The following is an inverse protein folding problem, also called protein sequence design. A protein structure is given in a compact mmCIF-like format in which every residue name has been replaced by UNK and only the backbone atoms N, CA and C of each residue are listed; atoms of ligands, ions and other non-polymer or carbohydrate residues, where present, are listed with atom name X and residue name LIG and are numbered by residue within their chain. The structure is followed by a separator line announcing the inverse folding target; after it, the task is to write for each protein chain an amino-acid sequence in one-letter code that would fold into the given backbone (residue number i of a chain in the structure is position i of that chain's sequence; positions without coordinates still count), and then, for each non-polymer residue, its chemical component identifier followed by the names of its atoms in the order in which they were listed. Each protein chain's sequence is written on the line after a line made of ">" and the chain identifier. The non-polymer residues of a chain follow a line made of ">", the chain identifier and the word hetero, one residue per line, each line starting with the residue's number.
data_IF_402444718630
#
_entry.id   IF_402444718630
#
_cell.length_a   1.000
_cell.length_b   1.000
_cell.length_c   1.000
_cell.angle_alpha   90.00
_cell.angle_beta   90.00
_cell.angle_gamma   90.00
#
_symmetry.space_group_name_H-M   'P 1'
#
loop_
_entity.id
_entity.type
_entity.pdbx_description
1 polymer ?
#
# COMPACT_ATOMS: atom_id res chain seq x y z
N UNK A 1 -13.85 17.36 -15.17
CA UNK A 1 -14.53 16.29 -16.14
C UNK A 1 -14.60 14.88 -15.54
N UNK A 2 -15.64 13.99 -16.42
CA UNK A 2 -16.12 12.42 -15.14
C UNK A 2 -14.90 11.76 -15.61
N UNK A 3 -13.53 11.58 -16.52
CA UNK A 3 -12.16 11.41 -15.94
C UNK A 3 -11.17 11.63 -14.67
N UNK A 4 -11.77 13.31 -14.24
CA UNK A 4 -11.04 13.57 -13.21
C UNK A 4 -11.95 12.83 -11.90
N UNK A 5 -12.65 12.60 -11.80
CA UNK A 5 -13.95 12.01 -11.29
C UNK A 5 -13.24 10.57 -10.38
N UNK A 6 -12.49 9.83 -11.67
CA UNK A 6 -12.29 8.48 -11.45
C UNK A 6 -10.46 8.38 -11.40
N UNK A 7 -9.67 9.90 -11.50
CA UNK A 7 -8.63 9.91 -11.51
C UNK A 7 -8.08 9.65 -9.72
N UNK A 8 -7.66 8.90 -9.75
CA UNK A 8 -7.11 8.12 -8.30
C UNK A 8 -5.68 7.89 -7.95
N UNK A 9 -4.97 8.04 -7.42
CA UNK A 9 -3.63 7.77 -6.71
C UNK A 9 -3.50 6.25 -6.89
N UNK A 10 -2.91 5.54 -7.45
CA UNK A 10 -2.71 4.04 -7.98
C UNK A 10 -1.78 4.00 -8.89
N UNK A 11 -0.78 2.87 -7.73
CA UNK A 11 0.31 2.41 -8.28
C UNK A 11 0.01 0.34 -8.73
N UNK A 12 0.72 0.07 -9.53
CA UNK A 12 0.86 -1.21 -10.22
C UNK A 12 1.74 -1.72 -10.20
N UNK A 13 2.59 -2.76 -9.48
CA UNK A 13 3.88 -3.32 -9.08
C UNK A 13 3.63 -4.47 -9.17
N UNK A 14 4.59 -5.21 -10.37
CA UNK A 14 4.70 -6.57 -10.81
C UNK A 14 5.54 -6.94 -9.62
N UNK A 15 5.26 -8.42 -9.26
CA UNK A 15 6.01 -9.70 -8.57
C UNK A 15 6.56 -10.62 -9.12
N UNK A 16 6.88 -11.28 -9.05
CA UNK A 16 7.29 -12.72 -9.08
C UNK A 16 7.64 -13.54 -8.54
N UNK A 17 6.61 -14.79 -7.66
CA UNK A 17 6.43 -15.75 -6.36
C UNK A 17 8.30 -16.00 -6.18
N UNK A 18 8.73 -16.00 -5.30
CA UNK A 18 10.05 -17.20 -5.32
C UNK A 18 9.97 -17.78 -4.31
N UNK A 19 10.70 -19.23 -4.43
CA UNK A 19 10.62 -20.40 -3.72
C UNK A 19 10.51 -20.27 -2.42
N UNK A 20 11.63 -18.87 -1.50
CA UNK A 20 11.58 -19.17 -0.29
C UNK A 20 9.76 -18.39 0.23
N UNK A 21 9.27 -18.44 -0.19
CA UNK A 21 8.07 -17.47 0.27
C UNK A 21 6.85 -18.43 0.10
N UNK A 22 6.73 -19.97 -0.94
CA UNK A 22 6.11 -20.97 -1.05
C UNK A 22 6.41 -21.61 0.73
N UNK A 23 5.18 -22.47 0.82
CA UNK A 23 5.18 -23.01 2.07
C UNK A 23 4.75 -24.75 1.56
N UNK A 24 4.88 -26.03 2.67
CA UNK A 24 4.94 -27.15 2.45
C UNK A 24 3.97 -27.57 1.14
N UNK A 25 2.31 -26.92 1.36
CA UNK A 25 1.65 -26.63 0.21
C UNK A 25 2.39 -26.06 -1.15
N UNK A 26 2.68 -25.77 -1.10
CA UNK A 26 3.79 -25.48 -2.49
C UNK A 26 3.22 -24.02 -3.06
N UNK A 27 2.46 -23.29 -2.11
CA UNK A 27 1.67 -21.68 -2.78
C UNK A 27 2.26 -21.30 -1.63
N UNK A 28 2.06 -19.97 -1.73
CA UNK A 28 2.82 -18.42 -1.10
C UNK A 28 2.07 -19.14 0.27
N UNK A 29 3.01 -18.46 1.39
CA UNK A 29 2.57 -18.81 2.84
C UNK A 29 1.57 -17.43 2.88
N UNK A 30 0.46 -17.89 3.64
CA UNK A 30 -0.37 -16.36 4.21
C UNK A 30 0.24 -15.33 4.87
N UNK A 31 1.15 -15.66 5.28
CA UNK A 31 1.90 -14.42 6.02
C UNK A 31 2.76 -13.30 4.88
N UNK A 32 3.17 -13.50 3.59
CA UNK A 32 3.90 -13.53 3.07
C UNK A 32 2.81 -12.23 1.91
N UNK A 33 1.83 -12.34 1.97
CA UNK A 33 1.14 -11.70 1.37
C UNK A 33 1.10 -9.61 2.14
N UNK A 34 1.51 -10.05 3.16
CA UNK A 34 1.48 -8.49 3.82
C UNK A 34 2.85 -7.90 3.23
N UNK A 35 4.07 -8.81 3.01
CA UNK A 35 5.36 -8.06 2.44
C UNK A 35 5.16 -7.55 1.08
N UNK A 36 3.83 -8.12 0.27
CA UNK A 36 3.66 -8.27 -0.80
C UNK A 36 2.73 -6.77 -1.17
N UNK A 37 1.93 -5.95 -0.23
CA UNK A 37 1.61 -4.90 0.45
C UNK A 37 2.45 -3.97 0.63
N UNK A 38 3.33 -4.22 1.07
CA UNK A 38 4.76 -3.26 1.73
C UNK A 38 5.64 -2.99 0.71
N UNK A 39 5.77 -3.86 -0.65
CA UNK A 39 6.26 -3.32 -1.70
C UNK A 39 5.64 -2.84 -2.07
N UNK A 40 4.09 -2.94 -2.51
CA UNK A 40 3.07 -1.71 -2.96
C UNK A 40 2.96 -0.23 -2.19
N UNK A 41 2.97 -0.40 -1.30
CA UNK A 41 3.36 0.92 -1.08
C UNK A 41 4.46 1.65 -1.19
N UNK A 42 5.99 1.05 -0.83
CA UNK A 42 7.39 1.16 -1.53
C UNK A 42 7.10 1.72 -2.78
N UNK A 43 6.76 0.84 -3.83
CA UNK A 43 5.97 1.34 -5.27
C UNK A 43 5.87 2.40 -5.41
N UNK A 44 4.37 2.69 -4.52
CA UNK A 44 3.60 3.94 -4.48
C UNK A 44 4.21 4.59 -4.00
N UNK A 45 4.99 5.07 -2.61
CA UNK A 45 5.99 6.10 -2.28
C UNK A 45 6.37 6.57 -3.34
N UNK A 46 7.21 5.58 -4.67
CA UNK A 46 8.15 6.52 -5.48
C UNK A 46 7.37 7.18 -6.40
N UNK A 47 6.41 6.35 -6.72
CA UNK A 47 5.40 7.04 -7.99
C UNK A 47 5.04 8.39 -7.41
N UNK A 48 4.24 8.47 -6.84
CA UNK A 48 3.69 9.55 -5.83
C UNK A 48 4.25 10.34 -5.10
N UNK A 49 5.31 10.60 -5.17
CA UNK A 49 6.72 11.14 -4.56
C UNK A 49 6.72 11.94 -3.02
N UNK A 50 7.18 11.89 -2.01
CA UNK A 50 6.57 12.60 -0.78
C UNK A 50 6.27 11.33 0.24
N UNK A 51 5.65 10.30 -0.19
CA UNK A 51 4.89 9.73 1.06
C UNK A 51 5.51 8.43 0.92
N UNK A 52 7.07 8.45 1.15
CA UNK A 52 7.72 7.04 1.15
C UNK A 52 8.11 7.26 2.42
N UNK A 53 9.04 6.29 3.23
CA UNK A 53 9.08 5.40 4.35
C UNK A 53 10.24 6.51 4.93
N UNK A 54 11.32 6.97 4.07
CA UNK A 54 12.28 7.78 4.16
C UNK A 54 11.74 9.22 4.12
N UNK A 55 10.81 9.49 3.28
CA UNK A 55 10.25 11.16 3.10
C UNK A 55 9.27 11.13 4.89
N UNK A 56 8.82 10.57 5.42
CA UNK A 56 8.12 10.59 6.64
C UNK A 56 8.63 10.65 7.64
N UNK A 57 10.18 10.16 7.61
CA UNK A 57 10.83 10.00 8.45
C UNK A 57 11.44 11.20 8.63
N UNK A 58 11.95 12.04 7.21
CA UNK A 58 12.54 13.13 7.05
C UNK A 58 12.14 14.15 7.29
N UNK A 59 10.52 14.01 7.68
CA UNK A 59 9.68 15.09 8.04
C UNK A 59 9.86 15.02 9.30
N UNK A 60 9.96 14.09 10.33
CA UNK A 60 10.21 13.79 12.01
C UNK A 60 8.92 12.91 12.21
N UNK A 61 8.14 12.37 11.24
CA UNK A 61 6.89 11.52 11.44
C UNK A 61 7.22 9.96 11.18
N UNK A 62 7.01 9.21 12.15
CA UNK A 62 6.91 7.96 11.84
C UNK A 62 5.54 7.30 11.38
N UNK A 63 5.12 6.29 10.53
CA UNK A 63 3.79 6.42 10.74
C UNK A 63 3.40 4.78 10.61
N UNK A 64 3.29 4.30 11.62
CA UNK A 64 2.99 2.58 11.78
C UNK A 64 1.62 2.59 11.52
N UNK A 65 1.42 1.31 10.88
CA UNK A 65 -0.10 0.47 10.57
C UNK A 65 -0.58 -0.10 11.89
N UNK A 66 -1.75 0.93 11.75
CA UNK A 66 -2.67 0.18 12.98
C UNK A 66 -3.66 -1.08 12.86
N UNK A 67 -4.07 -0.97 11.63
CA UNK A 67 -5.07 -1.71 10.74
C UNK A 67 -4.48 -2.29 10.15
N UNK A 68 -4.60 -3.46 9.73
CA UNK A 68 -4.39 -4.50 8.14
C UNK A 68 -5.61 -5.62 8.16
N UNK A 69 -6.67 -5.61 7.02
CA UNK A 69 -7.64 -6.44 6.76
C UNK A 69 -6.44 -7.43 5.44
N UNK A 70 -6.91 -8.33 5.40
CA UNK A 70 -6.65 -9.19 3.96
C UNK A 70 -7.38 -10.77 4.34
N UNK A 71 -8.18 -10.85 2.59
CA UNK A 71 -8.32 -11.71 2.09
C UNK A 71 -7.73 -12.70 1.21
N UNK A 72 -8.09 -13.60 1.32
CA UNK A 72 -7.22 -15.01 0.09
C UNK A 72 -8.45 -14.84 -1.14
N UNK A 73 -8.61 -15.22 -1.74
CA UNK A 73 -8.94 -15.58 -2.71
C UNK A 73 -8.58 -17.16 -3.78
N UNK A 74 -7.30 -16.72 -4.48
CA UNK A 74 -6.92 -17.84 -4.68
C UNK A 74 -5.31 -18.23 -4.35
N UNK A 75 -4.90 -19.17 -4.74
CA UNK A 75 -3.16 -19.36 -4.27
C UNK A 75 -2.34 -18.87 -5.35
N UNK A 76 -1.16 -18.52 -4.85
CA UNK A 76 -0.26 -18.00 -5.84
C UNK A 76 0.69 -19.08 -5.29
N UNK A 77 1.70 -19.54 -6.23
CA UNK A 77 2.11 -20.83 -6.67
C UNK A 77 4.10 -20.23 -6.95
N UNK A 78 5.14 -20.53 -6.87
CA UNK A 78 6.44 -20.79 -7.39
C UNK A 78 6.56 -20.17 -9.06
N UNK A 79 6.98 -19.06 -8.77
CA UNK A 79 7.47 -18.52 -10.23
C UNK A 79 6.10 -18.15 -10.91
N UNK A 80 5.11 -17.61 -9.95
CA UNK A 80 3.90 -16.99 -10.84
C UNK A 80 4.10 -15.77 -10.66
N UNK A 81 3.45 -14.86 -11.38
CA UNK A 81 3.82 -13.28 -11.63
C UNK A 81 2.13 -12.90 -11.12
N UNK A 82 2.23 -11.55 -10.60
CA UNK A 82 1.34 -11.22 -9.90
C UNK A 82 1.34 -9.40 -10.13
N UNK A 83 0.27 -8.81 -10.31
CA UNK A 83 0.60 -7.37 -9.86
C UNK A 83 -0.73 -6.84 -8.55
N UNK A 84 0.67 -6.26 -7.99
CA UNK A 84 -0.31 -5.43 -6.49
C UNK A 84 -0.42 -4.24 -7.31
N UNK A 85 -1.61 -4.06 -7.11
CA UNK A 85 -2.38 -2.61 -7.52
C UNK A 85 -2.71 -2.06 -5.90
N UNK A 86 -1.83 -0.65 -5.68
CA UNK A 86 -1.78 -0.17 -4.35
C UNK A 86 -2.94 0.86 -4.75
N UNK A 87 -3.71 1.37 -3.98
CA UNK A 87 -4.84 2.35 -4.10
C UNK A 87 -4.82 3.23 -3.17
N UNK A 88 -4.48 4.43 -3.24
CA UNK A 88 -4.73 5.33 -1.99
C UNK A 88 -6.06 5.68 -1.87
N UNK A 89 -6.45 5.76 -0.37
CA UNK A 89 -7.81 6.17 0.21
C UNK A 89 -7.60 8.13 0.66
N UNK A 90 -8.75 8.61 -0.06
CA UNK A 90 -8.26 9.98 0.51
C UNK A 90 -9.37 10.39 1.79
N UNK A 91 -8.45 10.88 2.73
CA UNK A 91 -8.77 11.23 4.06
C UNK A 91 -8.63 12.58 4.80
N UNK A 92 -9.46 12.94 5.60
CA UNK A 92 -9.21 14.33 6.39
C UNK A 92 -8.56 14.15 7.70
N UNK A 93 -8.58 12.86 8.17
CA UNK A 93 -8.50 12.17 9.37
C UNK A 93 -6.50 12.42 9.31
N UNK A 94 -6.09 12.12 10.25
CA UNK A 94 -4.40 12.14 10.22
C UNK A 94 -4.16 11.11 9.94
N UNK A 95 -4.43 10.07 8.85
CA UNK A 95 -4.29 8.67 8.29
C UNK A 95 -3.60 8.83 7.32
N UNK A 96 -2.88 7.57 7.08
CA UNK A 96 -2.87 6.88 5.63
C UNK A 96 -2.88 5.88 4.90
N UNK A 97 -4.46 5.79 4.39
CA UNK A 97 -4.82 4.58 4.28
C UNK A 97 -5.00 4.11 2.59
N UNK A 98 -4.92 2.50 2.65
CA UNK A 98 -4.66 2.36 1.10
C UNK A 98 -5.78 1.07 1.11
N UNK A 99 -5.86 0.61 -0.21
CA UNK A 99 -6.45 -0.67 -0.63
C UNK A 99 -5.58 -1.09 -1.21
N UNK A 100 -4.85 -2.56 -1.34
CA UNK A 100 -4.77 -3.66 -2.19
C UNK A 100 -5.24 -4.65 -2.85
N UNK A 101 -5.24 -4.42 -3.90
CA UNK A 101 -6.03 -5.93 -5.23
C UNK A 101 -4.75 -6.51 -5.61
N UNK A 102 -4.31 -7.71 -5.18
CA UNK A 102 -3.16 -8.46 -5.92
C UNK A 102 -3.64 -9.75 -6.92
N UNK A 103 -3.65 -9.15 -8.15
CA UNK A 103 -3.82 -9.75 -9.73
C UNK A 103 -3.31 -10.81 -9.72
N UNK A 104 -3.55 -12.31 -10.26
CA UNK A 104 -2.86 -12.71 -11.24
C UNK A 104 -1.93 -12.40 -12.75
N UNK A 105 -0.71 -12.19 -13.20
CA UNK A 105 -0.40 -11.36 -14.20
C UNK A 105 -0.64 -12.12 -15.90
N UNK A 106 -1.29 -13.38 -15.04
CA UNK A 106 -1.60 -14.54 -16.84
C UNK A 106 -2.91 -14.10 -17.06
N UNK A 107 -3.99 -14.37 -15.78
CA UNK A 107 -5.48 -13.98 -16.25
C UNK A 107 -6.34 -13.01 -15.72
N UNK A 108 -5.46 -12.00 -15.09
CA UNK A 108 -6.11 -10.50 -14.35
C UNK A 108 -7.10 -10.94 -13.27
N UNK A 109 -7.17 -12.76 -12.54
CA UNK A 109 -8.39 -12.72 -11.59
C UNK A 109 -7.51 -12.24 -10.54
N UNK A 110 -8.21 -11.74 -9.27
CA UNK A 110 -8.44 -11.47 -7.99
C UNK A 110 -7.82 -12.68 -7.05
N UNK A 111 -6.53 -12.49 -6.91
CA UNK A 111 -5.86 -13.79 -5.64
C UNK A 111 -6.11 -12.98 -4.39
N UNK A 112 -5.62 -11.86 -4.14
CA UNK A 112 -6.19 -11.02 -2.80
C UNK A 112 -6.24 -10.00 -3.04
N UNK A 113 -6.76 -9.18 -2.00
CA UNK A 113 -7.56 -8.32 -1.56
C UNK A 113 -7.32 -7.45 -0.67
N UNK A 114 -6.97 -6.95 0.52
CA UNK A 114 -6.73 -6.03 1.80
C UNK A 114 -6.54 -4.81 1.94
N UNK A 115 -6.17 -4.04 2.82
CA UNK A 115 -6.34 -2.39 3.54
C UNK A 115 -5.61 -2.42 4.70
N UNK A 116 -4.83 -1.03 4.26
CA UNK A 116 -4.05 -0.80 5.63
C UNK A 116 -4.47 0.74 6.13
N UNK A 117 -4.20 0.48 7.42
CA UNK A 117 -4.79 2.25 8.20
C UNK A 117 -3.21 2.41 8.59
N UNK A 118 -2.34 3.51 8.42
CA UNK A 118 -1.39 3.80 9.37
C UNK A 118 -1.60 5.40 10.10
N UNK A 119 -1.38 6.07 11.03
CA UNK A 119 -1.39 6.99 11.73
C UNK A 119 0.27 7.12 11.70
N UNK A 120 0.06 9.14 12.43
CA UNK A 120 1.43 9.49 12.31
C UNK A 120 1.83 9.62 13.74
N UNK A 121 3.31 9.54 13.99
CA UNK A 121 3.48 9.28 15.85
C UNK A 121 4.84 10.48 15.07
N UNK A 122 4.59 11.71 16.35
CA UNK A 122 6.07 12.94 16.11
C UNK A 122 7.22 11.80 16.92
N UNK A 123 8.27 12.49 16.82
CA UNK A 123 9.70 12.36 17.53
C UNK A 123 9.32 11.79 18.87
N UNK A 124 8.51 11.83 19.57
CA UNK A 124 8.63 11.71 21.01
C UNK A 124 7.37 10.38 20.76
N UNK A 125 6.95 9.59 19.91
CA UNK A 125 6.38 8.91 20.17
C UNK A 125 4.92 9.07 20.19
N UNK A 126 4.09 10.63 20.22
CA UNK A 126 3.03 10.69 20.40
C UNK A 126 2.15 10.82 19.14
N UNK A 127 0.55 10.32 19.30
CA UNK A 127 0.35 10.02 18.00
C UNK A 127 -0.39 11.78 17.53
N UNK A 128 -0.40 12.06 16.15
CA UNK A 128 -0.62 13.24 15.84
C UNK A 128 -1.84 12.80 15.55
N UNK A 129 -3.03 14.03 15.74
CA UNK A 129 -4.90 14.28 16.26
C UNK A 129 -5.02 14.82 14.60
N UNK A 130 -3.99 15.59 14.00
CA UNK A 130 -4.47 16.52 12.56
C UNK A 130 -3.16 15.78 11.55
N UNK A 131 -3.26 16.10 10.77
CA UNK A 131 -2.48 15.58 9.46
C UNK A 131 -1.25 16.72 9.85
N UNK A 132 0.19 15.97 9.54
CA UNK A 132 1.00 16.99 9.29
C UNK A 132 1.23 17.77 8.57
N UNK A 133 2.09 18.74 8.52
CA UNK A 133 2.26 19.89 6.90
C UNK A 133 2.44 19.26 6.04
N UNK A 134 3.74 18.02 6.17
CA UNK A 134 3.92 17.46 4.61
C UNK A 134 3.04 16.84 3.89
N UNK A 135 2.51 15.68 4.63
CA UNK A 135 1.21 15.36 4.23
C UNK A 135 0.20 16.18 3.72
N UNK A 136 -0.17 17.34 4.09
CA UNK A 136 -1.13 18.12 3.53
C UNK A 136 -0.75 18.63 2.20
N UNK A 137 0.58 18.88 2.25
CA UNK A 137 1.41 19.82 1.09
C UNK A 137 1.54 17.99 0.09
N UNK A 138 1.72 17.27 0.74
CA UNK A 138 1.46 15.78 -0.51
C UNK A 138 0.80 15.57 -0.84
N UNK A 139 -0.66 15.80 -0.26
CA UNK A 139 -2.20 15.68 -0.64
C UNK A 139 -2.22 16.92 -1.90
N UNK A 140 -1.85 18.11 -2.12
CA UNK A 140 -2.01 19.09 -2.44
C UNK A 140 -0.84 18.62 -4.00
N UNK A 141 0.00 18.45 -3.68
CA UNK A 141 1.25 18.77 -5.29
C UNK A 141 0.39 17.16 -5.76
N UNK A 142 -0.35 15.98 -5.81
CA UNK A 142 -0.91 15.05 -6.03
C UNK A 142 -2.33 15.15 -6.15
N UNK A 143 -3.05 16.17 -6.11
CA UNK A 143 -4.19 16.72 -6.45
C UNK A 143 -5.48 15.64 -5.62
N UNK A 144 -5.60 15.35 -4.14
CA UNK A 144 -5.87 14.48 -3.33
C UNK A 144 -6.86 15.44 -2.69
N UNK A 145 -8.41 14.90 -2.96
CA UNK A 145 -9.26 15.26 -2.48
C UNK A 145 -9.73 15.17 -0.79
#
# INVERSE_FOLDING_TARGET
>A
GLGDVYKRQVNKTSLRVRFSEVDSMQIVWHGEYVRYFEDGREAFGREFAGLGYMDIHASGYTAPIVELQLQYKKPLRVNDTAVVETRYIATEAAKICFEYTIRSATDGEIVAEGSSTQVFLDARGELQLLAPEFYRKWKERWDVK
#
